data_IF_038979307766
#
_entry.id   IF_038979307766
#
_cell.length_a   1.000
_cell.length_b   1.000
_cell.length_c   1.000
_cell.angle_alpha   90.00
_cell.angle_beta   90.00
_cell.angle_gamma   90.00
#
_symmetry.space_group_name_H-M   'P 1'
#
loop_
_entity.id
_entity.type
_entity.pdbx_description
1 polymer ?
#
# COMPACT_ATOMS: atom_id res chain seq x y z
N UNK A 1 -30.54 -12.17 19.62
CA UNK A 1 -29.26 -11.91 18.67
C UNK A 1 -28.61 -10.94 20.18
N UNK A 2 -27.87 -11.76 20.95
CA UNK A 2 -26.91 -10.62 21.99
C UNK A 2 -25.78 -10.54 20.88
N UNK A 3 -25.49 -9.61 20.69
CA UNK A 3 -24.12 -9.13 19.95
C UNK A 3 -23.43 -8.77 20.82
N UNK A 4 -22.74 -9.87 21.52
CA UNK A 4 -21.94 -9.97 22.21
C UNK A 4 -20.40 -8.94 21.93
N UNK A 5 -20.05 -7.69 22.20
CA UNK A 5 -18.95 -7.31 21.95
C UNK A 5 -17.84 -7.62 22.27
N UNK A 6 -17.04 -8.79 21.51
CA UNK A 6 -16.21 -9.44 21.75
C UNK A 6 -14.55 -7.97 21.41
N UNK A 7 -14.13 -7.87 22.58
CA UNK A 7 -12.69 -7.29 22.15
C UNK A 7 -11.59 -7.61 21.20
N UNK A 8 -12.03 -7.25 19.96
CA UNK A 8 -10.70 -7.56 19.14
C UNK A 8 -9.34 -7.05 18.87
N UNK A 9 -8.38 -7.86 19.61
CA UNK A 9 -7.41 -7.43 19.32
C UNK A 9 -6.73 -6.31 17.99
N UNK A 10 -6.46 -5.37 17.97
CA UNK A 10 -6.01 -4.42 16.57
C UNK A 10 -4.66 -5.21 15.87
N UNK A 11 -3.79 -5.66 16.97
CA UNK A 11 -2.35 -6.50 16.59
C UNK A 11 -2.81 -7.97 16.15
N UNK A 12 -3.37 -8.59 16.17
CA UNK A 12 -3.55 -9.78 16.15
C UNK A 12 -4.98 -10.24 15.35
N UNK A 13 -6.03 -9.06 15.73
CA UNK A 13 -6.89 -9.35 14.54
C UNK A 13 -7.74 -10.39 15.46
N UNK A 14 -7.84 -10.92 16.55
CA UNK A 14 -8.02 -12.21 17.06
C UNK A 14 -8.93 -11.57 18.71
N UNK A 15 -9.70 -12.03 19.47
CA UNK A 15 -10.16 -12.04 20.90
C UNK A 15 -9.48 -11.76 21.78
N UNK A 16 -8.97 -10.22 22.39
CA UNK A 16 -8.18 -10.87 23.24
C UNK A 16 -8.93 -10.98 24.74
N UNK A 17 -7.78 -12.26 25.27
CA UNK A 17 -8.19 -12.33 26.17
C UNK A 17 -7.63 -11.52 27.83
N UNK A 18 -6.93 -10.83 27.31
CA UNK A 18 -7.00 -9.51 28.61
C UNK A 18 -7.05 -8.08 27.83
N UNK A 19 -7.83 -7.75 27.84
CA UNK A 19 -8.28 -6.63 26.34
C UNK A 19 -7.50 -5.35 27.55
N UNK A 20 -7.18 -4.58 26.82
CA UNK A 20 -6.39 -3.44 27.16
C UNK A 20 -6.15 -2.26 26.36
N UNK A 21 -6.03 -0.85 26.48
CA UNK A 21 -6.52 -0.23 25.75
C UNK A 21 -5.27 1.09 25.85
N UNK A 22 -4.40 1.49 24.87
CA UNK A 22 -3.63 2.57 24.69
C UNK A 22 -4.28 3.69 24.76
N UNK A 23 -3.89 4.32 25.56
CA UNK A 23 -4.52 5.93 26.29
C UNK A 23 -4.12 6.85 24.50
N UNK A 24 -3.02 6.54 23.88
CA UNK A 24 -2.75 7.39 23.03
C UNK A 24 -3.29 7.07 21.80
N UNK A 25 -3.49 5.98 21.35
CA UNK A 25 -3.84 5.36 20.21
C UNK A 25 -5.50 5.13 20.01
N UNK A 26 -5.97 4.67 21.66
CA UNK A 26 -7.81 4.68 21.91
C UNK A 26 -7.75 3.24 21.27
N UNK A 27 -6.89 2.71 21.00
CA UNK A 27 -7.78 0.84 20.61
C UNK A 27 -7.55 0.24 21.44
N UNK A 28 -8.16 -1.23 21.31
CA UNK A 28 -7.91 -2.16 21.83
C UNK A 28 -6.56 -3.25 21.71
N UNK A 29 -6.43 -4.32 22.43
CA UNK A 29 -5.09 -5.12 22.57
C UNK A 29 -5.15 -5.74 23.02
N UNK A 30 -4.41 -7.14 23.03
CA UNK A 30 -3.92 -7.96 24.29
C UNK A 30 -3.12 -7.71 25.14
N UNK A 31 -3.24 -7.44 26.39
CA UNK A 31 -2.03 -6.91 27.17
C UNK A 31 -0.95 -8.23 27.05
N UNK A 32 -1.13 -9.42 26.25
CA UNK A 32 0.42 -9.48 26.15
C UNK A 32 0.81 -9.68 25.43
N UNK A 33 0.20 -8.73 24.28
CA UNK A 33 1.42 -8.69 22.59
C UNK A 33 1.48 -7.19 23.17
N UNK A 34 0.74 -6.07 23.84
CA UNK A 34 1.54 -4.92 23.55
C UNK A 34 2.10 -4.10 24.69
N UNK A 35 2.42 -4.93 25.40
CA UNK A 35 3.05 -5.45 26.68
C UNK A 35 4.63 -5.66 25.79
N UNK A 36 4.24 -7.01 25.21
CA UNK A 36 5.95 -7.57 24.50
C UNK A 36 6.25 -6.38 23.37
N UNK A 37 5.28 -6.00 22.74
CA UNK A 37 5.42 -4.72 21.84
C UNK A 37 6.29 -3.29 22.25
N UNK A 38 5.58 -3.13 23.09
CA UNK A 38 6.36 -1.90 24.04
C UNK A 38 7.65 -2.08 24.75
N UNK A 39 7.76 -3.23 24.90
CA UNK A 39 9.41 -3.74 25.40
C UNK A 39 10.42 -3.73 24.22
N UNK A 40 9.75 -4.37 22.94
CA UNK A 40 10.97 -4.36 22.21
C UNK A 40 11.10 -3.17 21.28
N UNK A 41 10.01 -1.91 21.39
CA UNK A 41 9.80 -0.98 20.63
C UNK A 41 9.87 0.49 21.72
N UNK A 42 9.17 0.27 22.61
CA UNK A 42 9.01 1.62 23.42
C UNK A 42 8.12 3.00 22.91
N UNK A 43 7.39 2.08 21.86
CA UNK A 43 6.26 2.61 21.06
C UNK A 43 4.95 2.02 21.19
N UNK A 44 3.99 3.11 21.00
CA UNK A 44 2.33 2.56 20.34
C UNK A 44 2.33 1.64 18.77
N UNK A 45 2.54 0.63 18.16
CA UNK A 45 2.12 -0.40 17.26
C UNK A 45 1.33 0.55 16.15
N UNK A 46 0.50 1.70 16.29
CA UNK A 46 -0.13 2.52 15.12
C UNK A 46 0.30 3.72 15.26
N UNK A 47 0.79 4.55 16.30
CA UNK A 47 1.05 6.07 16.14
C UNK A 47 2.06 6.11 16.33
N UNK A 48 2.88 5.09 16.62
CA UNK A 48 4.38 5.08 16.65
C UNK A 48 5.37 6.18 18.30
N UNK A 49 4.20 6.88 18.81
CA UNK A 49 4.22 7.67 19.92
C UNK A 49 4.77 6.44 21.19
N UNK A 50 5.46 7.28 22.10
CA UNK A 50 5.82 7.14 22.76
C UNK A 50 5.02 6.38 24.14
N UNK A 51 4.91 4.76 24.41
CA UNK A 51 4.03 4.36 25.39
C UNK A 51 4.85 3.24 26.16
N UNK A 52 4.51 3.67 27.64
CA UNK A 52 4.80 2.51 28.63
C UNK A 52 3.71 1.54 29.09
N UNK A 53 4.48 0.61 29.66
CA UNK A 53 3.68 -0.45 30.28
C UNK A 53 2.67 0.38 31.36
N UNK A 54 2.90 0.87 31.96
CA UNK A 54 2.24 1.49 33.15
C UNK A 54 0.85 2.28 32.27
N UNK A 55 1.52 2.58 31.30
CA UNK A 55 0.25 3.53 30.94
C UNK A 55 -1.00 3.03 29.94
N UNK A 56 -0.85 1.74 29.80
CA UNK A 56 -1.92 0.89 29.42
C UNK A 56 -3.34 0.54 30.06
N UNK A 57 -4.59 0.80 30.06
CA UNK A 57 -5.40 0.73 30.97
C UNK A 57 -6.14 -0.32 30.86
N UNK A 58 -6.16 -1.81 31.77
CA UNK A 58 -6.82 -2.82 31.49
C UNK A 58 -8.44 -2.58 31.91
N UNK A 59 -9.16 -3.42 30.24
CA UNK A 59 -10.80 -3.31 30.18
C UNK A 59 -11.52 -4.47 31.39
N UNK A 60 -12.20 -4.20 32.13
CA UNK A 60 -12.85 -5.22 33.11
C UNK A 60 -14.26 -6.00 32.34
N UNK A 61 -13.62 -6.73 31.68
CA UNK A 61 -14.46 -7.57 31.19
C UNK A 61 -13.76 -8.73 29.74
N UNK A 62 -13.00 -9.58 29.99
CA UNK A 62 -13.15 -10.31 28.64
C UNK A 62 -13.53 -11.69 29.17
N UNK A 63 -14.42 -12.44 28.35
CA UNK A 63 -14.74 -13.71 28.01
C UNK A 63 -14.36 -14.39 27.92
N UNK A 64 -13.56 -15.39 28.83
CA UNK A 64 -12.23 -16.55 28.64
C UNK A 64 -13.13 -17.10 27.15
N UNK A 65 -11.77 -17.36 26.57
CA UNK A 65 -11.84 -18.00 25.42
C UNK A 65 -12.93 -19.85 25.53
N UNK A 66 -13.32 -19.97 24.60
CA UNK A 66 -13.80 -21.50 24.52
C UNK A 66 -12.86 -22.55 23.80
N UNK A 67 -12.04 -22.98 24.84
CA UNK A 67 -10.96 -24.11 24.38
C UNK A 67 -12.06 -25.53 23.82
N UNK A 68 -12.32 -25.21 22.21
CA UNK A 68 -12.32 -25.93 21.12
C UNK A 68 -12.63 -28.11 20.99
N UNK A 69 -11.05 -27.75 21.65
CA UNK A 69 -10.20 -28.80 21.46
C UNK A 69 -9.49 -29.81 22.48
N UNK A 70 -10.29 -30.74 23.27
CA UNK A 70 -10.32 -31.53 24.51
C UNK A 70 -9.40 -33.02 24.48
N UNK A 71 -9.12 -33.59 22.83
CA UNK A 71 -8.41 -34.55 23.03
C UNK A 71 -6.94 -34.36 21.85
N UNK A 72 -6.05 -35.47 21.83
CA UNK A 72 -5.06 -35.09 21.02
C UNK A 72 -5.30 -35.19 19.78
N UNK A 73 -6.01 -35.78 19.47
CA UNK A 73 -5.89 -36.02 17.93
C UNK A 73 -6.81 -34.69 17.54
N UNK A 74 -7.54 -34.15 18.10
CA UNK A 74 -8.51 -33.10 17.80
C UNK A 74 -7.40 -31.51 17.98
N UNK A 75 -6.29 -31.75 18.55
CA UNK A 75 -5.28 -30.30 19.02
C UNK A 75 -4.38 -30.67 18.22
N UNK A 76 -3.82 -31.69 17.19
CA UNK A 76 -2.76 -32.17 16.20
C UNK A 76 -3.36 -31.77 15.09
N UNK A 77 -4.43 -31.91 14.57
CA UNK A 77 -5.48 -31.59 13.61
C UNK A 77 -5.56 -29.47 13.56
N UNK A 78 -5.78 -29.27 14.70
CA UNK A 78 -5.78 -27.68 14.51
C UNK A 78 -4.64 -27.39 14.33
N UNK A 79 -3.56 -27.55 15.11
CA UNK A 79 -2.06 -27.32 14.89
C UNK A 79 -1.78 -27.69 13.33
N UNK A 80 -2.05 -28.39 12.65
CA UNK A 80 -1.83 -28.77 11.50
C UNK A 80 -2.47 -27.62 10.27
N UNK A 81 -3.72 -27.66 10.29
CA UNK A 81 -5.00 -26.64 9.89
C UNK A 81 -3.85 -25.23 10.24
N UNK A 82 -3.67 -24.93 10.95
CA UNK A 82 -3.09 -23.67 11.79
C UNK A 82 -1.87 -23.21 10.55
N UNK A 83 -1.25 -24.10 10.83
CA UNK A 83 0.47 -23.96 9.95
C UNK A 83 0.30 -24.20 8.20
N UNK A 84 -0.66 -24.90 8.51
CA UNK A 84 -1.22 -24.78 6.38
C UNK A 84 -1.59 -23.70 6.38
N UNK A 85 -2.13 -22.75 7.42
CA UNK A 85 -2.80 -21.87 6.59
C UNK A 85 -1.65 -20.40 7.19
N UNK A 86 -0.83 -20.90 8.15
CA UNK A 86 0.61 -19.85 8.36
C UNK A 86 1.14 -19.85 6.99
N UNK A 87 1.19 -20.69 6.42
CA UNK A 87 2.52 -21.40 5.29
C UNK A 87 1.83 -20.30 4.18
N UNK A 88 0.47 -20.94 3.89
CA UNK A 88 -0.09 -20.45 2.56
C UNK A 88 -0.25 -18.56 2.49
N UNK A 89 -0.57 -18.28 3.61
CA UNK A 89 -0.32 -17.12 3.79
C UNK A 89 1.00 -16.06 3.57
N UNK A 90 2.38 -16.82 4.02
CA UNK A 90 3.51 -16.28 4.09
C UNK A 90 4.18 -16.42 2.70
N UNK A 91 3.48 -17.93 1.50
CA UNK A 91 3.34 -17.49 0.28
C UNK A 91 2.91 -16.18 -0.33
N UNK A 92 1.55 -16.01 0.18
CA UNK A 92 0.57 -14.77 -0.91
C UNK A 92 1.05 -13.93 -0.39
N UNK A 93 1.48 -13.80 1.02
CA UNK A 93 1.83 -12.08 1.47
C UNK A 93 3.36 -11.71 0.19
N UNK A 94 4.29 -13.11 0.15
CA UNK A 94 5.32 -12.67 -0.72
C UNK A 94 5.03 -12.56 -2.07
N UNK A 95 4.31 -12.94 -2.17
CA UNK A 95 3.95 -13.24 -3.88
C UNK A 95 3.04 -11.51 -4.10
N UNK A 96 2.00 -11.00 -3.29
CA UNK A 96 1.75 -9.88 -3.23
C UNK A 96 2.78 -8.66 -3.15
N UNK A 97 4.07 -8.50 -2.07
CA UNK A 97 4.96 -7.71 -2.43
C UNK A 97 5.86 -7.79 -3.91
N UNK A 98 5.99 -8.93 -4.36
CA UNK A 98 6.56 -8.81 -5.50
C UNK A 98 5.50 -8.18 -6.64
N UNK A 99 4.14 -8.44 -6.37
CA UNK A 99 3.69 -7.79 -7.72
C UNK A 99 3.40 -5.89 -7.19
N UNK A 100 3.43 -6.30 -6.27
CA UNK A 100 3.46 -4.38 -5.73
C UNK A 100 4.71 -3.75 -6.27
N UNK A 101 5.92 -4.69 -6.19
CA UNK A 101 6.99 -4.48 -6.64
C UNK A 101 6.84 -3.63 -8.51
N UNK A 102 6.77 -4.85 -8.72
CA UNK A 102 6.32 -4.80 -10.47
C UNK A 102 5.67 -3.36 -10.70
N UNK A 103 4.24 -3.43 -10.25
CA UNK A 103 3.00 -2.23 -10.39
C UNK A 103 4.08 -1.07 -10.15
N UNK A 104 4.71 -0.54 -8.75
CA UNK A 104 5.23 0.86 -8.63
C UNK A 104 6.35 0.64 -9.58
N UNK A 105 7.22 -0.37 -10.07
CA UNK A 105 8.46 0.22 -10.80
C UNK A 105 7.48 0.08 -12.43
N UNK A 106 6.46 -0.34 -12.07
CA UNK A 106 6.06 0.57 -14.14
C UNK A 106 5.28 1.76 -14.29
N UNK A 107 4.80 2.28 -12.74
CA UNK A 107 4.04 3.32 -12.29
C UNK A 107 5.38 4.70 -12.78
N UNK A 108 6.77 4.42 -12.13
CA UNK A 108 7.80 4.93 -12.27
C UNK A 108 8.30 5.17 -13.26
N UNK A 109 8.55 4.01 -14.25
CA UNK A 109 8.51 4.32 -15.79
C UNK A 109 8.20 5.48 -16.51
N UNK A 110 6.34 4.83 -16.02
CA UNK A 110 5.31 5.60 -17.27
C UNK A 110 5.98 7.17 -16.01
N UNK A 111 5.81 7.63 -15.34
CA UNK A 111 5.94 8.79 -14.99
C UNK A 111 7.60 9.55 -15.55
N UNK A 112 8.28 9.04 -15.17
CA UNK A 112 9.52 9.69 -15.81
C UNK A 112 8.89 9.91 -17.63
N UNK A 113 8.70 8.38 -18.45
CA UNK A 113 7.89 9.35 -19.50
C UNK A 113 7.27 9.96 -19.57
N UNK A 114 6.41 10.17 -18.83
CA UNK A 114 4.83 11.46 -19.06
C UNK A 114 6.12 12.94 -18.51
N UNK A 115 7.20 12.98 -17.61
CA UNK A 115 7.96 14.18 -17.53
C UNK A 115 8.97 14.53 -18.18
N UNK A 116 9.22 13.67 -19.53
CA UNK A 116 9.91 14.25 -20.53
C UNK A 116 8.68 14.60 -21.65
N UNK A 117 7.96 14.23 -22.11
CA UNK A 117 6.45 14.64 -22.27
C UNK A 117 5.90 16.19 -21.73
N UNK A 118 5.95 15.84 -20.88
CA UNK A 118 5.69 17.68 -19.82
C UNK A 118 6.67 18.78 -20.56
N UNK A 119 8.21 17.88 -20.30
CA UNK A 119 9.31 19.05 -20.79
C UNK A 119 9.13 19.41 -21.63
N UNK A 120 9.02 18.83 -23.00
CA UNK A 120 9.00 19.04 -24.24
C UNK A 120 7.85 19.69 -24.59
N UNK A 121 6.60 19.49 -24.17
CA UNK A 121 5.38 20.46 -23.96
C UNK A 121 5.55 21.58 -23.73
N UNK A 122 6.47 22.39 -22.82
CA UNK A 122 6.55 22.91 -21.89
C UNK A 122 7.15 24.06 -22.62
N UNK A 123 8.28 23.51 -23.09
CA UNK A 123 8.99 24.15 -24.25
C UNK A 123 8.12 24.77 -25.51
N UNK A 124 7.23 23.66 -26.07
CA UNK A 124 7.05 24.33 -27.38
C UNK A 124 5.34 25.19 -27.29
N UNK A 125 5.10 25.30 -25.89
CA UNK A 125 3.99 26.02 -25.07
C UNK A 125 5.16 27.38 -25.11
N UNK A 126 6.45 27.87 -24.67
CA UNK A 126 7.04 28.80 -24.28
C UNK A 126 7.74 29.50 -25.66
N UNK A 127 7.60 28.62 -26.72
CA UNK A 127 7.99 29.04 -28.24
C UNK A 127 6.60 29.99 -28.85
N UNK A 128 5.84 29.08 -28.75
CA UNK A 128 4.35 29.70 -28.86
C UNK A 128 4.27 30.66 -28.24
N UNK A 129 3.83 31.36 -27.02
CA UNK A 129 4.20 32.73 -26.54
C UNK A 129 5.10 33.92 -26.59
N UNK A 130 6.55 33.26 -26.88
CA UNK A 130 7.42 34.24 -27.18
C UNK A 130 6.91 34.76 -29.11
N UNK A 131 6.41 33.57 -29.60
CA UNK A 131 6.45 33.89 -31.17
C UNK A 131 4.89 35.19 -30.92
N UNK A 132 4.22 35.08 -30.28
CA UNK A 132 3.06 35.58 -30.32
C UNK A 132 3.36 36.76 -29.30
N UNK A 133 4.09 37.38 -28.48
CA UNK A 133 4.70 38.00 -27.63
C UNK A 133 5.45 39.63 -28.39
N UNK A 134 5.82 38.74 -29.88
CA UNK A 134 6.51 39.16 -31.09
C UNK A 134 6.06 39.93 -31.61
N UNK A 135 4.59 39.26 -32.56
CA UNK A 135 3.52 39.81 -32.63
C UNK A 135 2.47 40.99 -32.71
N UNK A 136 2.64 40.93 -30.93
CA UNK A 136 1.48 42.58 -30.47
C UNK A 136 2.87 43.56 -30.56
N UNK A 137 4.10 43.63 -30.40
CA UNK A 137 4.37 45.54 -30.56
C UNK A 137 3.73 45.99 -32.04
N UNK A 138 3.56 44.80 -32.36
CA UNK A 138 2.59 45.81 -33.88
C UNK A 138 1.21 46.17 -33.78
N UNK A 139 0.35 45.81 -33.10
CA UNK A 139 -1.02 45.69 -32.42
C UNK A 139 -1.33 46.16 -31.75
N UNK A 140 -0.64 47.27 -31.14
CA UNK A 140 -1.17 48.43 -30.01
C UNK A 140 -1.03 49.76 -30.51
N UNK A 141 -2.31 49.84 -31.47
CA UNK A 141 -2.69 51.17 -31.67
C UNK A 141 -3.92 50.83 -32.15
N UNK A 142 -5.04 51.22 -31.44
CA UNK A 142 -6.80 51.20 -31.47
C UNK A 142 -7.42 50.15 -30.56
N UNK A 143 -7.29 50.32 -29.37
CA UNK A 143 -8.51 50.78 -28.38
C UNK A 143 -10.19 49.65 -28.19
N UNK A 144 -10.14 49.49 -26.97
CA UNK A 144 -11.43 48.91 -26.54
C UNK A 144 -12.04 47.40 -26.46
N UNK A 145 -12.06 47.20 -25.06
CA UNK A 145 -12.93 46.61 -24.24
C UNK A 145 -13.55 45.15 -24.99
N UNK A 146 -13.06 44.46 -23.98
CA UNK A 146 -13.66 43.15 -23.17
C UNK A 146 -13.11 42.63 -22.10
N UNK A 147 -13.82 42.59 -21.24
CA UNK A 147 -13.46 41.99 -19.73
C UNK A 147 -13.30 40.64 -19.98
N UNK A 148 -12.61 40.14 -18.78
CA UNK A 148 -12.96 38.57 -18.17
C UNK A 148 -13.13 37.69 -19.37
N UNK A 149 -12.77 36.44 -19.03
CA UNK A 149 -12.49 35.89 -17.57
C UNK A 149 -11.14 34.67 -18.22
N UNK A 150 -10.02 34.45 -17.09
CA UNK A 150 -9.12 34.08 -16.82
C UNK A 150 -10.06 32.11 -16.65
N UNK A 151 -10.06 31.35 -17.41
CA UNK A 151 -10.79 29.98 -17.31
C UNK A 151 -9.84 29.31 -17.29
N UNK A 152 -9.04 29.16 -16.20
CA UNK A 152 -8.19 27.67 -15.65
C UNK A 152 -8.92 26.17 -16.59
N UNK A 153 -8.99 25.74 -17.58
CA UNK A 153 -9.85 24.54 -18.16
C UNK A 153 -8.60 23.59 -17.21
N UNK A 154 -9.00 22.94 -16.26
CA UNK A 154 -8.84 21.48 -15.76
C UNK A 154 -9.79 20.88 -16.37
N UNK A 155 -9.53 20.19 -17.25
CA UNK A 155 -9.75 18.59 -17.20
C UNK A 155 -9.13 17.58 -18.09
N UNK A 156 -9.35 16.40 -17.59
CA UNK A 156 -8.40 15.08 -17.59
C UNK A 156 -8.95 14.93 -19.54
N UNK A 157 -8.19 14.34 -19.95
CA UNK A 157 -8.87 13.26 -21.36
C UNK A 157 -7.13 12.53 -21.85
N UNK A 158 -7.05 11.77 -21.81
CA UNK A 158 -6.60 10.08 -21.70
C UNK A 158 -5.34 9.62 -22.36
N UNK A 159 -4.46 8.66 -21.79
CA UNK A 159 -4.05 7.79 -22.10
C UNK A 159 -3.44 7.52 -23.61
N UNK A 160 -2.29 8.05 -23.56
CA UNK A 160 -1.34 7.80 -24.67
C UNK A 160 -1.40 6.42 -25.32
N UNK A 161 -2.36 5.98 -26.00
CA UNK A 161 -1.97 4.59 -27.07
C UNK A 161 -1.11 3.91 -26.80
N UNK A 162 -0.93 2.69 -26.10
CA UNK A 162 -0.24 1.41 -26.89
C UNK A 162 0.11 1.68 -28.31
N UNK A 163 1.55 1.30 -27.94
CA UNK A 163 2.26 0.31 -28.97
C UNK A 163 3.73 0.56 -29.43
N UNK A 164 4.07 1.32 -28.07
CA UNK A 164 5.83 0.74 -27.71
C UNK A 164 6.19 -0.02 -27.03
N UNK A 165 5.61 -0.67 -25.72
CA UNK A 165 5.67 -1.71 -24.48
C UNK A 165 5.66 -2.64 -24.67
N UNK A 166 4.49 -3.00 -25.44
CA UNK A 166 4.66 -4.88 -25.43
C UNK A 166 5.46 -5.35 -26.06
N UNK A 167 6.74 -4.74 -26.77
CA UNK A 167 8.34 -5.38 -27.72
C UNK A 167 9.24 -5.75 -25.85
N UNK A 168 9.69 -4.96 -25.45
CA UNK A 168 9.74 -4.77 -24.39
C UNK A 168 9.94 -5.55 -22.84
N UNK A 169 8.37 -5.77 -22.85
CA UNK A 169 7.93 -6.63 -21.74
C UNK A 169 8.16 -8.55 -22.09
N UNK A 170 7.84 -8.76 -23.60
CA UNK A 170 8.36 -10.14 -24.00
C UNK A 170 9.66 -10.34 -23.74
N UNK A 171 10.62 -9.83 -24.22
CA UNK A 171 12.06 -10.10 -23.85
C UNK A 171 12.66 -9.87 -22.80
N UNK A 172 11.79 -9.12 -21.82
CA UNK A 172 12.46 -9.40 -20.56
C UNK A 172 11.88 -10.69 -19.98
N UNK A 173 10.29 -10.81 -20.08
CA UNK A 173 9.54 -12.30 -19.66
C UNK A 173 10.36 -13.19 -20.33
N UNK A 174 10.88 -13.32 -21.09
CA UNK A 174 11.66 -14.85 -22.14
C UNK A 174 13.10 -14.77 -21.28
N UNK A 175 13.83 -13.51 -20.72
CA UNK A 175 14.71 -14.25 -19.88
C UNK A 175 14.68 -14.33 -18.56
N UNK A 176 13.98 -13.69 -18.12
CA UNK A 176 13.01 -14.71 -16.38
C UNK A 176 12.78 -15.53 -16.38
N UNK A 177 12.10 -16.36 -17.42
CA UNK A 177 11.17 -17.40 -17.42
C UNK A 177 12.47 -18.66 -17.56
N UNK A 178 13.47 -18.26 -18.48
CA UNK A 178 14.49 -19.29 -18.35
C UNK A 178 15.54 -19.34 -17.58
N UNK A 179 15.33 -18.77 -16.40
CA UNK A 179 16.56 -18.27 -15.32
C UNK A 179 15.24 -19.56 -13.90
N UNK A 180 14.02 -19.25 -14.17
CA UNK A 180 13.13 -20.01 -12.99
C UNK A 180 13.00 -21.51 -13.57
N UNK A 181 13.03 -21.57 -14.86
CA UNK A 181 13.28 -22.78 -15.46
C UNK A 181 14.24 -23.96 -15.55
N UNK A 182 15.60 -23.33 -15.31
CA UNK A 182 16.91 -24.09 -15.22
C UNK A 182 17.07 -23.80 -13.72
N UNK A 183 16.82 -23.65 -12.85
CA UNK A 183 16.73 -23.80 -11.07
C UNK A 183 15.89 -24.62 -10.75
N UNK A 184 14.73 -24.84 -11.37
CA UNK A 184 13.93 -25.78 -11.14
C UNK A 184 14.74 -27.17 -11.80
N UNK A 185 15.26 -27.31 -12.80
CA UNK A 185 15.96 -28.09 -13.77
C UNK A 185 16.87 -28.70 -12.49
N UNK A 186 17.81 -27.95 -11.71
CA UNK A 186 18.78 -28.42 -11.18
C UNK A 186 18.54 -29.04 -9.99
N UNK A 187 17.03 -28.23 -9.13
CA UNK A 187 16.59 -29.38 -7.65
C UNK A 187 15.75 -30.17 -8.19
N UNK A 188 15.75 -30.64 -9.17
CA UNK A 188 14.77 -32.15 -9.17
C UNK A 188 15.84 -33.48 -9.98
N UNK A 189 17.14 -33.33 -9.37
CA UNK A 189 17.76 -34.57 -9.91
C UNK A 189 18.12 -35.16 -8.58
#
# INVERSE_FOLDING_TARGET
LQMSALYTCSISGEPADVPVVSPVSGRIFDKRLIVKYINEHGTDPFTNDKLTVDQVVDLSSAMPRTITSTSIPSLLKVLQDEWDACMLNSFMLREQLQNARQELSHTLYQHDAACRVIARLSKDLNAAREALSTLKPQAAVDVHNVQDEMETVDEGTPFCTHHGLEFYILAVTSASISADSLIKALFTS
#
